data_IF_777356570741
#
_entry.id   IF_777356570741
#
_cell.length_a   1.000
_cell.length_b   1.000
_cell.length_c   1.000
_cell.angle_alpha   90.00
_cell.angle_beta   90.00
_cell.angle_gamma   90.00
#
_symmetry.space_group_name_H-M   'P 1'
#
loop_
_entity.id
_entity.type
_entity.pdbx_description
1 polymer ?
#
# COMPACT_ATOMS: atom_id res chain seq x y z
N UNK A 1 -3.53 -3.38 21.15
CA UNK A 1 -2.41 -4.33 20.94
C UNK A 1 -1.31 -3.66 21.84
N UNK A 2 -0.76 -4.64 22.18
CA UNK A 2 0.71 -5.07 22.50
C UNK A 2 1.70 -4.59 22.09
N UNK A 3 3.18 -4.15 22.82
CA UNK A 3 3.91 -4.09 21.85
C UNK A 3 4.64 -5.56 21.18
N UNK A 4 4.25 -6.50 21.89
CA UNK A 4 4.65 -7.60 21.00
C UNK A 4 3.82 -7.98 20.01
N UNK A 5 2.42 -7.52 20.04
CA UNK A 5 1.35 -7.47 18.64
C UNK A 5 2.01 -6.41 17.67
N UNK A 6 2.75 -5.20 18.07
CA UNK A 6 3.40 -4.27 17.24
C UNK A 6 4.56 -4.95 16.44
N UNK A 7 5.52 -5.40 17.48
CA UNK A 7 6.79 -5.85 16.80
C UNK A 7 6.29 -7.10 15.80
N UNK A 8 5.61 -8.05 16.07
CA UNK A 8 5.05 -9.13 15.02
C UNK A 8 4.87 -8.42 13.71
N UNK A 9 3.98 -7.25 13.55
CA UNK A 9 3.38 -6.73 12.15
C UNK A 9 4.70 -5.44 11.66
N UNK A 10 5.75 -5.48 12.51
CA UNK A 10 6.88 -4.69 12.04
C UNK A 10 7.88 -6.17 11.26
N UNK A 11 8.26 -6.68 11.83
CA UNK A 11 9.00 -7.51 11.74
C UNK A 11 8.43 -8.62 10.09
N UNK A 12 6.64 -8.91 10.04
CA UNK A 12 6.23 -9.34 9.19
C UNK A 12 6.37 -8.42 8.18
N UNK A 13 6.02 -7.25 8.28
CA UNK A 13 6.16 -6.32 7.11
C UNK A 13 7.42 -6.22 6.31
N UNK A 14 8.84 -5.70 7.44
CA UNK A 14 9.92 -5.96 7.00
C UNK A 14 10.67 -7.12 6.24
N UNK A 15 9.69 -8.84 6.65
CA UNK A 15 10.34 -9.65 5.58
C UNK A 15 9.47 -10.04 4.38
N UNK A 16 8.40 -9.06 4.26
CA UNK A 16 7.64 -8.92 2.85
C UNK A 16 8.32 -7.68 2.53
N UNK A 17 8.94 -6.69 2.94
CA UNK A 17 9.63 -5.56 2.09
C UNK A 17 11.16 -6.34 1.50
N UNK A 18 11.36 -7.40 2.44
CA UNK A 18 13.07 -8.00 2.38
C UNK A 18 13.01 -8.64 0.48
N UNK A 19 11.73 -9.58 0.88
CA UNK A 19 11.36 -10.27 0.15
C UNK A 19 10.98 -10.29 -1.86
N UNK A 20 10.73 -8.81 -1.64
CA UNK A 20 10.35 -8.01 -3.10
C UNK A 20 8.87 -8.21 -2.83
N UNK A 21 7.68 -7.61 -3.67
CA UNK A 21 6.85 -7.46 -4.09
C UNK A 21 6.56 -7.52 -5.23
N UNK A 22 5.71 -9.17 -6.42
CA UNK A 22 5.68 -9.18 -7.92
C UNK A 22 4.72 -8.27 -8.17
N UNK A 23 4.93 -7.91 -9.18
CA UNK A 23 3.95 -6.92 -10.00
C UNK A 23 2.28 -7.32 -9.95
N UNK A 24 2.41 -8.26 -10.17
CA UNK A 24 0.51 -9.48 -9.89
C UNK A 24 0.14 -8.80 -8.22
N UNK A 25 1.59 -8.59 -7.27
CA UNK A 25 0.71 -9.17 -5.73
C UNK A 25 0.38 -7.38 -5.82
N UNK A 26 1.25 -6.29 -6.36
CA UNK A 26 0.89 -5.25 -6.29
C UNK A 26 -0.51 -4.83 -6.68
N UNK A 27 0.04 -5.27 -7.98
CA UNK A 27 -1.86 -5.33 -8.70
C UNK A 27 -2.86 -5.51 -7.88
N UNK A 28 -3.05 -6.62 -7.29
CA UNK A 28 -3.89 -7.19 -6.66
C UNK A 28 -4.15 -6.74 -5.31
N UNK A 29 -3.07 -5.99 -4.42
CA UNK A 29 -3.05 -5.02 -3.54
C UNK A 29 -3.57 -3.78 -3.58
N UNK A 30 -3.20 -3.28 -4.88
CA UNK A 30 -4.02 -1.86 -5.32
C UNK A 30 -5.37 -2.04 -5.53
N UNK A 31 -6.10 -3.02 -5.93
CA UNK A 31 -7.18 -3.37 -6.46
C UNK A 31 -8.36 -3.58 -5.26
N UNK A 32 -7.33 -4.53 -4.37
CA UNK A 32 -7.81 -4.42 -2.69
C UNK A 32 -8.81 -3.22 -2.29
N UNK A 33 -7.35 -2.53 -2.45
CA UNK A 33 -7.47 -1.07 -1.71
C UNK A 33 -8.36 -0.17 -2.76
N UNK A 34 -9.31 -0.38 -3.65
CA UNK A 34 -9.95 -0.09 -4.26
C UNK A 34 -8.96 1.59 -4.98
N UNK A 35 -8.33 1.23 -5.51
CA UNK A 35 -7.13 2.25 -6.63
C UNK A 35 -7.00 1.74 -7.62
N UNK A 36 -7.07 0.77 -7.92
CA UNK A 36 -7.22 -0.30 -9.16
C UNK A 36 -8.79 -0.90 -9.31
N UNK A 37 -9.19 -1.19 -10.61
CA UNK A 37 -10.58 -1.56 -10.92
C UNK A 37 -9.68 -3.02 -11.42
N UNK A 38 -10.47 -4.00 -11.43
CA UNK A 38 -10.52 -5.38 -11.98
C UNK A 38 -9.44 -5.62 -13.72
N UNK A 39 -9.75 -4.70 -14.15
CA UNK A 39 -8.97 -4.25 -15.32
C UNK A 39 -7.31 -4.07 -15.34
N UNK A 40 -7.29 -3.27 -14.11
CA UNK A 40 -5.50 -2.86 -12.71
C UNK A 40 -5.66 -1.53 -13.70
N UNK A 41 -6.62 -0.41 -14.12
CA UNK A 41 -7.00 0.55 -14.64
C UNK A 41 -7.29 1.95 -13.36
N UNK A 42 -6.73 2.86 -13.12
CA UNK A 42 -6.73 3.91 -11.98
C UNK A 42 -8.19 4.30 -12.05
N UNK A 43 -8.88 3.93 -10.57
CA UNK A 43 -10.47 4.27 -10.27
C UNK A 43 -10.57 6.05 -9.72
N UNK A 44 -11.09 6.31 -10.26
CA UNK A 44 -11.45 8.21 -9.59
C UNK A 44 -10.92 8.26 -7.86
N UNK A 45 -11.34 6.67 -7.06
CA UNK A 45 -10.66 7.15 -5.31
C UNK A 45 -8.89 6.61 -5.65
N UNK A 46 -8.30 6.05 -6.81
CA UNK A 46 -7.06 6.41 -6.74
C UNK A 46 -6.10 7.46 -7.40
N UNK A 47 -6.90 8.03 -8.17
CA UNK A 47 -6.89 9.44 -9.09
C UNK A 47 -6.74 10.08 -7.74
N UNK A 48 -7.82 10.41 -6.51
CA UNK A 48 -7.65 11.40 -5.40
C UNK A 48 -6.39 11.04 -4.30
N UNK A 49 -6.20 9.94 -4.18
CA UNK A 49 -5.09 9.30 -3.19
C UNK A 49 -4.34 9.59 -3.82
N UNK A 50 -3.52 9.66 -5.40
CA UNK A 50 -2.34 9.70 -5.98
C UNK A 50 -2.27 11.49 -5.84
N UNK A 51 -3.27 12.28 -6.68
CA UNK A 51 -3.44 13.74 -5.96
C UNK A 51 -3.15 14.31 -4.79
N UNK A 52 -3.36 13.69 -3.41
CA UNK A 52 -3.11 13.97 -2.32
C UNK A 52 -1.60 13.71 -2.22
N UNK A 53 -1.30 12.48 -2.05
CA UNK A 53 0.25 12.41 -1.43
C UNK A 53 0.91 13.13 -2.34
N UNK A 54 0.97 13.32 -3.94
CA UNK A 54 1.51 14.30 -4.61
C UNK A 54 1.51 15.58 -3.63
N UNK A 55 0.25 16.60 -3.50
CA UNK A 55 -0.26 17.42 -2.75
C UNK A 55 0.30 17.48 -1.38
N UNK A 56 0.99 16.44 -0.78
CA UNK A 56 1.28 16.71 0.55
C UNK A 56 2.66 15.37 0.80
N UNK A 57 3.65 15.40 -0.06
CA UNK A 57 4.65 14.44 0.14
C UNK A 57 4.67 14.46 1.37
N UNK A 58 5.18 15.01 2.56
CA UNK A 58 6.04 15.19 3.52
C UNK A 58 5.28 14.91 5.03
N UNK A 59 3.70 14.60 5.04
CA UNK A 59 3.44 14.83 6.54
C UNK A 59 3.88 13.50 7.36
N UNK A 60 4.33 12.69 6.95
CA UNK A 60 4.97 11.96 7.89
C UNK A 60 6.27 11.28 7.75
N UNK A 61 6.88 12.32 7.64
CA UNK A 61 8.60 12.39 7.90
C UNK A 61 9.05 11.95 9.62
#
# INVERSE_FOLDING_TARGET
MSEEEIQRLVDRTEAKIARGVTKEEAIRSFQEIGLLDENGEMTPHGENVIGALRKYPNRYS
#
